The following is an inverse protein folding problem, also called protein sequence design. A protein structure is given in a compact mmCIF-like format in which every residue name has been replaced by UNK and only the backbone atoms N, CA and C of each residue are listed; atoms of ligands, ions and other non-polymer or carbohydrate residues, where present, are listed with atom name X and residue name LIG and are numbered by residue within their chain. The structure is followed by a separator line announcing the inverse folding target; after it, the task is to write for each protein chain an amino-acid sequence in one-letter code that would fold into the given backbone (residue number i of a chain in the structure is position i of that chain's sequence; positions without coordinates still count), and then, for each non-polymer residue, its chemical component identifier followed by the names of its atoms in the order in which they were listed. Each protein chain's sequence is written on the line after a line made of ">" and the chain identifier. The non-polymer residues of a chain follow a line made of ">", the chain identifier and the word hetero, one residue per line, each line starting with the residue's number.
data_IF_648546133185
#
_entry.id   IF_648546133185
#
_cell.length_a   1.000
_cell.length_b   1.000
_cell.length_c   1.000
_cell.angle_alpha   90.00
_cell.angle_beta   90.00
_cell.angle_gamma   90.00
#
_symmetry.space_group_name_H-M   'P 1'
#
loop_
_entity.id
_entity.type
_entity.pdbx_description
1 polymer ?
#
# COMPACT_ATOMS: atom_id res chain seq x y z
N UNK A 1 -4.65 -15.84 0.09
CA UNK A 1 -3.88 -14.55 0.32
C UNK A 1 -5.26 -13.55 0.51
N UNK A 2 -4.85 -13.55 2.31
CA UNK A 2 -5.81 -12.38 2.65
C UNK A 2 -5.56 -10.81 1.08
N UNK A 3 -6.93 -10.32 0.17
CA UNK A 3 -7.01 -9.87 -0.50
C UNK A 3 -6.62 -8.26 0.49
N UNK A 4 -5.81 -7.46 -0.41
CA UNK A 4 -5.89 -6.19 0.21
C UNK A 4 -7.05 -5.10 0.26
N UNK A 5 -7.45 -4.74 1.33
CA UNK A 5 -8.69 -4.05 1.40
C UNK A 5 -8.57 -2.63 0.93
N UNK A 6 -8.30 -2.27 0.33
CA UNK A 6 -8.41 -0.66 -0.04
C UNK A 6 -9.82 0.10 0.09
N UNK A 7 -10.50 -0.43 0.10
CA UNK A 7 -11.92 0.18 0.41
C UNK A 7 -12.07 1.19 1.07
N UNK A 8 -10.85 0.54 2.50
CA UNK A 8 -11.33 1.48 3.45
C UNK A 8 -10.55 2.89 3.14
N UNK A 9 -11.18 4.12 3.64
CA UNK A 9 -11.06 5.25 3.55
C UNK A 9 -9.28 5.67 4.66
N UNK A 10 -9.25 4.69 5.68
CA UNK A 10 -8.17 4.87 6.06
C UNK A 10 -7.13 4.91 5.35
N UNK A 11 -7.30 3.95 3.71
CA UNK A 11 -6.07 3.84 2.89
C UNK A 11 -5.46 5.23 2.09
N UNK A 12 -6.81 6.24 2.06
CA UNK A 12 -6.68 7.53 1.27
C UNK A 12 -5.87 9.00 2.12
N UNK A 13 -5.20 9.00 1.78
CA UNK A 13 -5.11 10.51 3.29
C UNK A 13 -4.81 11.62 1.52
N UNK A 14 -6.03 12.48 1.18
CA UNK A 14 -5.86 13.40 0.62
C UNK A 14 -4.97 14.60 0.80
N UNK A 15 -4.66 14.79 2.17
CA UNK A 15 -4.16 16.16 2.72
C UNK A 15 -2.95 16.12 2.14
N UNK A 16 -1.99 15.22 1.78
CA UNK A 16 -0.59 14.99 1.19
C UNK A 16 -0.26 13.99 0.54
N UNK A 17 0.49 13.78 -0.64
CA UNK A 17 1.11 13.19 -1.26
C UNK A 17 2.78 12.52 -0.12
N UNK A 18 3.11 11.40 -0.15
CA UNK A 18 3.95 10.85 0.56
C UNK A 18 4.67 10.14 -0.45
N UNK A 19 6.34 9.86 -1.09
CA UNK A 19 7.24 8.84 -1.71
C UNK A 19 6.78 7.60 -1.19
N UNK A 20 6.07 7.13 -2.37
CA UNK A 20 6.29 5.60 -2.19
C UNK A 20 7.01 4.86 -1.76
N UNK A 21 6.73 3.58 -1.02
CA UNK A 21 7.75 3.19 -0.06
C UNK A 21 8.58 2.45 -1.34
N UNK A 22 8.05 1.58 -1.93
CA UNK A 22 8.58 1.02 -3.04
C UNK A 22 8.89 1.51 -4.49
N UNK A 23 8.45 2.70 -5.17
CA UNK A 23 8.59 3.13 -6.90
C UNK A 23 9.45 4.67 -5.94
N UNK A 24 9.18 5.11 -4.89
CA UNK A 24 9.65 6.60 -4.77
C UNK A 24 8.57 7.77 -5.47
N UNK A 25 7.97 6.98 -6.28
CA UNK A 25 6.88 8.19 -6.90
C UNK A 25 5.58 8.72 -5.79
N UNK A 26 4.61 10.06 -5.85
CA UNK A 26 4.30 10.40 -4.95
C UNK A 26 2.95 9.51 -4.58
N UNK A 27 2.09 9.41 -3.71
CA UNK A 27 1.08 8.69 -3.65
C UNK A 27 0.63 9.25 -2.43
N UNK A 28 -1.20 9.60 -2.63
CA UNK A 28 -2.00 9.83 -1.42
C UNK A 28 -2.40 8.30 -0.81
N UNK A 29 -1.97 7.11 -1.34
CA UNK A 29 -2.19 5.82 -0.79
C UNK A 29 -1.61 5.60 0.45
N UNK A 30 -2.29 4.85 1.45
CA UNK A 30 -1.96 4.39 2.87
C UNK A 30 -1.93 2.58 2.35
N UNK A 31 -1.28 1.71 2.79
CA UNK A 31 -0.95 0.55 3.21
C UNK A 31 -1.77 0.67 4.64
N UNK A 32 -1.94 -0.66 5.08
CA UNK A 32 -2.96 -1.11 6.19
C UNK A 32 -1.73 -0.13 7.63
N UNK A 33 -0.78 -0.69 7.79
CA UNK A 33 0.15 -0.07 8.78
C UNK A 33 0.25 1.77 8.34
N UNK A 34 0.07 2.03 7.39
CA UNK A 34 0.16 3.42 7.17
C UNK A 34 1.18 4.03 6.16
N UNK A 35 2.11 2.99 5.65
CA UNK A 35 3.27 2.77 4.77
C UNK A 35 2.48 3.49 3.62
N UNK A 36 3.31 4.66 3.05
CA UNK A 36 2.89 5.31 1.82
C UNK A 36 3.30 4.47 1.04
N UNK A 37 2.18 3.89 -0.22
CA UNK A 37 2.63 2.79 -1.29
C UNK A 37 1.15 2.90 -2.11
N UNK A 38 2.04 2.60 -3.54
CA UNK A 38 0.36 2.60 -4.34
C UNK A 38 -0.13 1.15 -4.41
N UNK A 39 -1.15 0.78 -4.61
CA UNK A 39 -2.06 0.25 -4.54
C UNK A 39 -1.22 -1.31 -5.16
N UNK A 40 -1.02 -1.14 -6.83
CA UNK A 40 -0.20 -1.84 -7.84
C UNK A 40 1.10 -1.88 -6.91
N UNK A 41 1.73 -1.38 -6.49
CA UNK A 41 3.18 -1.47 -5.62
C UNK A 41 2.72 -2.59 -5.22
N UNK A 42 2.29 -2.47 -4.08
CA UNK A 42 1.59 -3.24 -2.64
C UNK A 42 0.98 -4.56 -3.10
N UNK A 43 0.54 -4.59 -4.30
CA UNK A 43 -0.07 -5.90 -5.22
C UNK A 43 1.31 -6.68 -5.64
N UNK A 44 1.59 -6.21 -6.57
CA UNK A 44 3.15 -6.45 -6.87
C UNK A 44 4.62 -7.19 -5.99
N UNK A 45 4.48 -6.40 -4.91
CA UNK A 45 5.03 -6.65 -3.84
C UNK A 45 4.87 -8.26 -3.29
N UNK A 46 3.22 -8.16 -3.07
CA UNK A 46 2.53 -9.53 -2.17
C UNK A 46 2.72 -10.76 -3.41
N UNK A 47 2.52 -10.65 -4.50
CA UNK A 47 2.80 -11.49 -5.64
C UNK A 47 4.39 -12.46 -5.67
N UNK A 48 5.49 -11.45 -5.49
CA UNK A 48 6.95 -11.43 -5.40
C UNK A 48 7.11 -11.86 -3.92
N UNK A 49 6.05 -11.94 -3.34
CA UNK A 49 6.64 -11.97 -1.66
C UNK A 49 5.27 -12.97 -0.71
N UNK A 50 5.56 -13.85 -1.31
CA UNK A 50 3.81 -14.51 -0.66
C UNK A 50 3.85 -14.90 0.71
N UNK A 51 5.12 -15.08 1.70
CA UNK A 51 4.61 -14.88 2.91
C UNK A 51 5.21 -13.84 3.85
N UNK A 52 5.17 -12.43 3.07
CA UNK A 52 5.31 -11.31 3.53
C UNK A 52 4.16 -10.62 4.21
N UNK A 53 4.09 -10.49 5.91
CA UNK A 53 2.64 -9.83 5.78
C UNK A 53 2.67 -8.25 5.61
N UNK A 54 3.78 -7.73 4.97
CA UNK A 54 3.97 -6.22 5.06
C UNK A 54 2.35 -5.20 4.90
N UNK A 55 2.22 -5.71 3.80
CA UNK A 55 1.38 -5.02 3.04
C UNK A 55 -0.34 -5.72 3.14
N UNK A 56 -0.45 -7.01 3.89
CA UNK A 56 -1.33 -8.05 3.89
C UNK A 56 -2.06 -6.74 5.13
N UNK A 57 -3.44 -6.98 5.09
CA UNK A 57 -4.76 -6.77 5.37
C UNK A 57 -5.14 -7.10 6.88
#
# INVERSE_FOLDING_TARGET
>A
MPLLDWRDARHFDASRDLPCVLCGKPTPMRSHDREPVHKVCAEDWCDQHPTSNRFHN
#
